data_IF_861515353665
#
_entry.id   IF_861515353665
#
_cell.length_a   1.000
_cell.length_b   1.000
_cell.length_c   1.000
_cell.angle_alpha   90.00
_cell.angle_beta   90.00
_cell.angle_gamma   90.00
#
_symmetry.space_group_name_H-M   'P 1'
#
loop_
_entity.id
_entity.type
_entity.pdbx_description
1 polymer ?
#
# COMPACT_ATOMS: atom_id res chain seq x y z
N UNK A 1 -0.76 9.13 21.44
CA UNK A 1 0.68 8.49 21.23
C UNK A 1 0.56 8.03 19.88
N UNK A 2 1.25 8.69 18.80
CA UNK A 2 1.49 8.05 17.87
C UNK A 2 2.26 6.82 17.54
N UNK A 3 1.58 5.87 17.09
CA UNK A 3 2.02 4.46 16.98
C UNK A 3 3.09 4.60 16.35
N UNK A 4 4.25 3.62 17.06
CA UNK A 4 5.17 3.56 16.30
C UNK A 4 5.72 1.80 15.59
N UNK A 5 6.44 1.54 14.52
CA UNK A 5 6.51 0.27 14.17
C UNK A 5 7.40 -0.65 15.64
N UNK A 6 6.43 -1.12 16.06
CA UNK A 6 7.51 -2.45 17.14
C UNK A 6 9.08 -2.36 16.54
N UNK A 7 9.46 -2.23 17.23
CA UNK A 7 11.09 -2.44 17.30
C UNK A 7 12.19 -3.58 16.63
N UNK A 8 11.05 -4.68 16.53
CA UNK A 8 11.30 -5.80 15.88
C UNK A 8 11.69 -6.31 14.56
N UNK A 9 10.69 -5.13 13.86
CA UNK A 9 10.90 -5.45 12.40
C UNK A 9 11.92 -4.57 11.72
N UNK A 10 13.03 -5.34 10.96
CA UNK A 10 14.00 -4.63 10.85
C UNK A 10 14.52 -5.05 9.16
N UNK A 11 14.40 -4.06 8.25
CA UNK A 11 15.02 -3.99 7.29
C UNK A 11 16.53 -4.55 6.61
N UNK A 12 16.40 -5.51 5.77
CA UNK A 12 17.47 -6.33 5.96
C UNK A 12 18.04 -6.51 3.78
N UNK A 13 18.69 -6.29 4.01
CA UNK A 13 19.55 -6.48 2.73
C UNK A 13 21.15 -6.76 2.23
N UNK A 14 21.46 -8.11 1.87
CA UNK A 14 20.77 -8.78 0.97
C UNK A 14 19.61 -9.41 2.10
N UNK A 15 18.68 -10.18 0.99
CA UNK A 15 17.35 -10.62 1.15
C UNK A 15 17.90 -11.57 2.08
N UNK A 16 16.98 -12.23 2.98
CA UNK A 16 17.17 -13.09 4.19
C UNK A 16 16.48 -14.59 3.38
N UNK A 17 16.78 -15.77 3.38
CA UNK A 17 15.63 -17.04 2.89
C UNK A 17 15.10 -17.57 4.21
N UNK A 18 13.59 -17.72 4.17
CA UNK A 18 12.92 -18.77 5.19
C UNK A 18 12.86 -19.45 4.89
N UNK A 19 12.81 -20.20 6.11
CA UNK A 19 12.51 -21.99 6.18
C UNK A 19 11.92 -23.03 4.69
N UNK A 20 10.92 -22.33 4.65
CA UNK A 20 10.12 -22.12 3.54
C UNK A 20 10.93 -22.01 1.89
N UNK A 21 11.92 -21.69 2.32
CA UNK A 21 12.92 -21.01 0.74
C UNK A 21 12.41 -19.64 0.43
N UNK A 22 11.28 -18.76 0.59
CA UNK A 22 11.25 -17.47 0.40
C UNK A 22 11.90 -16.84 0.96
N UNK A 23 12.30 -15.97 0.15
CA UNK A 23 13.36 -14.40 0.11
C UNK A 23 12.39 -13.53 0.90
N UNK A 24 12.81 -12.79 1.31
CA UNK A 24 12.67 -11.57 2.20
C UNK A 24 13.14 -10.19 2.48
N UNK A 25 12.71 -9.59 2.26
CA UNK A 25 13.91 -8.10 2.73
C UNK A 25 13.72 -7.37 4.31
N UNK A 26 12.82 -8.07 4.83
CA UNK A 26 12.35 -7.86 6.48
C UNK A 26 12.89 -8.63 6.97
N UNK A 27 13.43 -8.87 8.19
CA UNK A 27 13.02 -9.35 9.57
C UNK A 27 12.37 -9.37 10.63
N UNK A 28 11.48 -10.75 10.50
CA UNK A 28 9.76 -10.72 11.52
C UNK A 28 10.24 -11.19 12.67
N UNK A 29 10.23 -10.30 13.76
CA UNK A 29 10.09 -11.45 15.17
C UNK A 29 9.23 -12.85 15.13
N UNK A 30 9.51 -13.85 16.24
CA UNK A 30 8.63 -14.81 15.76
C UNK A 30 7.52 -14.84 16.79
N UNK A 31 6.20 -14.67 16.52
CA UNK A 31 4.84 -14.85 16.83
C UNK A 31 4.52 -13.69 17.00
N UNK A 32 5.00 -12.47 15.76
CA UNK A 32 4.80 -11.30 15.44
C UNK A 32 3.67 -11.39 13.93
N UNK A 33 2.62 -10.63 14.49
CA UNK A 33 1.08 -11.43 13.68
C UNK A 33 1.06 -9.35 12.99
N UNK A 34 1.06 -9.64 11.91
CA UNK A 34 0.98 -8.99 11.18
C UNK A 34 -0.80 -8.64 10.71
N UNK A 35 -1.40 -7.32 11.42
CA UNK A 35 -2.80 -7.48 11.86
C UNK A 35 -3.25 -6.90 10.79
N UNK A 36 -4.69 -7.65 10.69
CA UNK A 36 -5.59 -6.81 9.57
C UNK A 36 -5.95 -5.53 10.31
N UNK A 37 -6.84 -4.37 9.81
CA UNK A 37 -7.06 -3.14 10.17
C UNK A 37 -8.55 -3.57 10.92
N UNK A 38 -8.46 -3.26 12.10
CA UNK A 38 -9.44 -3.42 13.63
C UNK A 38 -10.23 -2.00 13.41
N UNK A 39 -11.59 -1.99 14.04
CA UNK A 39 -12.41 -1.10 14.25
C UNK A 39 -11.56 0.46 14.87
N UNK A 40 -10.75 -0.01 16.05
CA UNK A 40 -9.99 0.90 16.92
C UNK A 40 -8.87 1.30 15.67
N UNK A 41 -8.35 0.96 14.80
CA UNK A 41 -7.56 1.75 13.83
C UNK A 41 -7.56 2.33 13.28
N UNK A 42 -9.34 2.37 12.40
CA UNK A 42 -9.97 3.18 12.00
C UNK A 42 -10.05 4.19 12.58
N UNK A 43 -10.77 4.31 14.18
CA UNK A 43 -10.97 5.34 15.07
C UNK A 43 -9.18 6.19 15.24
N UNK A 44 -8.18 5.40 15.41
CA UNK A 44 -7.05 6.21 14.77
C UNK A 44 -6.47 7.21 14.07
N UNK A 45 -6.87 6.31 12.63
CA UNK A 45 -6.84 7.36 11.78
C UNK A 45 -7.59 8.39 11.48
N UNK A 46 -8.99 8.22 12.02
CA UNK A 46 -9.75 9.19 11.99
C UNK A 46 -9.53 10.60 12.81
N UNK A 47 -9.09 9.99 13.91
CA UNK A 47 -8.07 10.96 15.12
C UNK A 47 -7.27 11.66 14.02
N UNK A 48 -6.38 10.83 13.71
CA UNK A 48 -4.55 11.62 13.07
C UNK A 48 -5.17 12.36 11.81
N UNK A 49 -5.57 12.06 10.93
CA UNK A 49 -5.85 12.56 9.85
C UNK A 49 -6.92 13.80 9.42
N UNK A 50 -8.37 13.98 10.83
CA UNK A 50 -9.60 14.56 11.08
C UNK A 50 -10.29 14.33 9.84
N UNK A 51 -10.68 12.99 9.52
CA UNK A 51 -11.55 12.75 8.65
C UNK A 51 -12.80 11.71 9.23
N UNK A 52 -14.09 11.76 8.69
CA UNK A 52 -15.22 10.71 9.14
C UNK A 52 -14.28 9.71 9.00
N UNK A 53 -14.68 8.57 9.94
CA UNK A 53 -14.65 7.09 9.78
C UNK A 53 -15.13 6.26 8.93
N UNK A 54 -15.84 6.85 8.35
CA UNK A 54 -17.16 6.28 7.22
C UNK A 54 -16.57 6.65 5.88
N UNK A 55 -15.40 7.58 5.28
CA UNK A 55 -14.48 8.00 4.82
C UNK A 55 -13.34 7.27 4.52
N UNK A 56 -12.92 7.20 5.69
CA UNK A 56 -11.29 6.21 5.54
C UNK A 56 -11.88 5.18 5.31
N UNK A 57 -12.98 4.13 5.60
CA UNK A 57 -13.31 2.92 5.17
C UNK A 57 -13.54 2.88 3.95
N UNK A 58 -14.53 3.97 3.23
CA UNK A 58 -14.59 4.09 2.02
C UNK A 58 -13.79 3.70 0.85
N UNK A 59 -12.32 4.60 1.22
CA UNK A 59 -11.26 4.55 0.31
C UNK A 59 -10.14 3.16 0.56
N UNK A 60 -10.54 2.96 2.04
CA UNK A 60 -9.46 1.43 2.23
C UNK A 60 -10.72 0.89 0.84
N UNK A 61 -12.05 0.53 1.29
CA UNK A 61 -12.77 -0.70 0.61
C UNK A 61 -12.28 -0.50 -0.58
N UNK A 62 -12.70 0.99 -1.41
CA UNK A 62 -12.32 0.59 -2.77
C UNK A 62 -10.86 0.66 -3.99
N UNK A 63 -10.09 1.43 -2.63
CA UNK A 63 -8.73 1.38 -3.48
C UNK A 63 -8.10 0.14 -2.75
N UNK A 64 -8.56 -0.34 -2.02
CA UNK A 64 -7.45 -1.94 -1.52
C UNK A 64 -8.06 -3.19 -2.88
N UNK A 65 -7.27 -4.24 -2.38
CA UNK A 65 -7.97 -5.30 -3.06
C UNK A 65 -8.10 -6.63 -2.42
N UNK A 66 -8.59 -6.31 -0.99
CA UNK A 66 -9.03 -6.94 -0.11
C UNK A 66 -7.16 -7.08 1.22
N UNK A 67 -7.30 -8.19 1.24
CA UNK A 67 -5.98 -7.93 2.46
C UNK A 67 -4.43 -7.08 1.63
N UNK A 68 -3.88 -6.69 2.41
CA UNK A 68 -2.29 -5.96 2.44
C UNK A 68 -1.76 -6.85 2.31
N UNK A 69 -1.58 -7.81 2.74
CA UNK A 69 -0.94 -9.03 2.55
C UNK A 69 -1.09 -10.57 1.42
N UNK A 70 0.03 -10.99 0.88
CA UNK A 70 0.14 -12.35 0.58
C UNK A 70 -0.58 -13.50 0.73
N UNK A 71 -1.82 -13.62 1.21
CA UNK A 71 -2.51 -14.78 2.30
C UNK A 71 -2.29 -15.93 1.83
N UNK A 72 -1.61 -16.35 0.74
CA UNK A 72 -1.13 -17.76 0.23
C UNK A 72 -0.09 -18.12 1.19
N UNK A 73 1.27 -16.97 1.44
CA UNK A 73 2.38 -17.54 1.78
C UNK A 73 2.06 -18.11 3.15
N UNK A 74 2.91 -18.44 4.14
CA UNK A 74 3.38 -18.81 5.21
C UNK A 74 3.26 -17.35 6.12
N UNK A 75 3.07 -17.08 7.46
CA UNK A 75 3.24 -15.83 8.07
C UNK A 75 4.28 -16.21 8.52
N UNK A 76 5.79 -15.12 8.79
CA UNK A 76 4.98 -14.04 8.18
C UNK A 76 5.01 -13.79 6.81
N UNK A 77 4.00 -13.05 6.04
CA UNK A 77 3.35 -13.35 4.56
C UNK A 77 4.35 -11.57 4.28
N UNK A 78 4.47 -11.65 2.90
CA UNK A 78 5.26 -10.37 2.57
C UNK A 78 3.95 -9.35 2.03
N UNK A 79 3.83 -8.47 2.16
CA UNK A 79 3.21 -7.28 1.20
C UNK A 79 2.71 -7.28 0.42
N UNK A 80 1.49 -7.38 -0.30
CA UNK A 80 1.26 -7.51 -1.82
C UNK A 80 1.78 -6.11 -2.53
N UNK A 81 2.37 -7.05 -3.51
CA UNK A 81 2.92 -5.35 -4.05
C UNK A 81 3.06 -5.93 -5.91
N UNK A 82 3.03 -4.56 -6.33
CA UNK A 82 3.38 -4.41 -8.35
C UNK A 82 4.39 -4.34 -8.16
N UNK A 83 5.54 -4.86 -9.16
CA UNK A 83 6.94 -4.10 -9.54
C UNK A 83 6.43 -3.87 -10.92
N UNK A 84 6.57 -2.05 -11.18
CA UNK A 84 6.87 -1.72 -12.36
C UNK A 84 7.75 -1.40 -13.28
N UNK A 85 8.43 -2.18 -13.94
CA UNK A 85 9.39 -2.01 -15.11
C UNK A 85 9.98 -1.15 -15.72
N UNK A 86 8.82 -0.34 -15.92
CA UNK A 86 8.58 0.84 -16.81
C UNK A 86 9.32 2.01 -15.69
N UNK A 87 8.81 1.93 -14.47
CA UNK A 87 9.18 2.83 -13.73
C UNK A 87 11.06 2.39 -13.21
N UNK A 88 11.11 1.48 -13.30
CA UNK A 88 12.53 0.72 -12.98
C UNK A 88 13.49 1.17 -14.15
N UNK A 89 12.85 1.33 -15.46
CA UNK A 89 13.50 1.72 -16.49
C UNK A 89 13.50 3.21 -16.64
N UNK A 90 12.94 4.26 -15.89
CA UNK A 90 13.19 5.40 -15.77
C UNK A 90 13.98 6.24 -14.61
N UNK A 91 14.18 4.98 -13.64
CA UNK A 91 15.13 5.12 -12.10
C UNK A 91 16.25 4.88 -12.30
N UNK A 92 16.69 3.87 -13.12
CA UNK A 92 17.56 3.09 -12.87
C UNK A 92 18.85 3.64 -14.65
N UNK A 93 19.92 3.44 -14.24
CA UNK A 93 20.73 2.96 -15.79
C UNK A 93 20.20 2.56 -17.09
N UNK A 94 20.48 2.61 -17.98
CA UNK A 94 20.15 2.06 -19.31
C UNK A 94 20.70 0.59 -19.53
N UNK A 95 22.40 -0.12 -18.73
CA UNK A 95 22.67 -1.21 -18.72
C UNK A 95 21.62 -2.68 -18.92
N UNK A 96 20.61 -1.91 -17.26
CA UNK A 96 19.80 -2.85 -17.11
C UNK A 96 18.88 -3.36 -18.38
N UNK A 97 18.73 -2.71 -18.77
CA UNK A 97 17.32 -3.05 -20.10
C UNK A 97 17.85 -3.31 -20.88
N UNK A 98 19.07 -3.85 -21.17
CA UNK A 98 20.01 -4.85 -22.47
C UNK A 98 19.89 -6.14 -21.59
N UNK A 99 20.21 -6.36 -20.35
CA UNK A 99 20.41 -7.70 -20.00
C UNK A 99 18.97 -8.05 -19.33
N UNK A 100 18.38 -7.62 -18.68
CA UNK A 100 16.73 -7.50 -17.97
C UNK A 100 15.74 -6.72 -18.73
N UNK A 101 15.27 -7.22 -19.70
CA UNK A 101 13.99 -6.56 -20.62
C UNK A 101 12.99 -6.88 -20.20
N UNK A 102 12.74 -7.76 -19.13
CA UNK A 102 11.87 -8.32 -18.37
C UNK A 102 11.67 -7.41 -17.38
N UNK A 103 12.63 -7.20 -16.65
CA UNK A 103 12.74 -5.91 -15.16
C UNK A 103 12.35 -4.65 -15.53
N UNK A 104 13.29 -4.46 -16.98
CA UNK A 104 13.35 -2.46 -17.17
C UNK A 104 13.29 -2.80 -18.88
N UNK A 105 12.05 -2.05 -18.71
CA UNK A 105 11.24 -1.53 -20.16
C UNK A 105 10.67 -0.31 -20.47
N UNK A 106 10.71 0.61 -21.31
CA UNK A 106 10.08 2.20 -21.30
C UNK A 106 8.90 2.58 -21.14
N UNK A 107 8.00 1.41 -21.84
CA UNK A 107 6.89 1.73 -21.49
C UNK A 107 5.88 0.52 -20.60
N UNK A 108 4.78 1.12 -20.50
CA UNK A 108 4.02 0.81 -19.65
C UNK A 108 3.79 -0.72 -20.45
N UNK A 109 3.53 -2.13 -19.86
CA UNK A 109 3.27 -3.22 -20.36
C UNK A 109 2.95 -4.24 -19.51
N UNK A 110 1.09 -4.70 -19.47
CA UNK A 110 0.73 -5.22 -18.54
C UNK A 110 1.01 -6.71 -18.53
N UNK A 111 1.57 -7.33 -19.85
CA UNK A 111 1.72 -8.64 -20.08
C UNK A 111 2.86 -9.56 -19.52
N UNK A 112 3.67 -8.02 -18.42
CA UNK A 112 5.01 -8.37 -17.88
C UNK A 112 4.44 -8.60 -16.27
N UNK A 113 3.64 -8.38 -15.91
CA UNK A 113 3.28 -9.08 -14.73
C UNK A 113 2.78 -10.23 -14.37
N UNK A 114 3.39 -10.62 -13.07
CA UNK A 114 2.69 -12.47 -12.81
C UNK A 114 2.23 -12.43 -11.70
N UNK A 115 1.85 -11.02 -10.88
CA UNK A 115 1.13 -11.07 -10.07
C UNK A 115 1.72 -12.00 -8.72
N UNK A 116 0.79 -11.85 -7.44
CA UNK A 116 1.16 -12.51 -6.40
C UNK A 116 2.44 -12.59 -5.71
N UNK A 117 3.04 -14.07 -5.04
CA UNK A 117 4.06 -13.91 -4.63
C UNK A 117 5.54 -13.73 -5.97
N UNK A 118 5.09 -14.18 -7.25
CA UNK A 118 6.38 -13.71 -8.10
C UNK A 118 6.51 -12.44 -8.09
N UNK A 119 5.54 -11.51 -8.12
CA UNK A 119 6.14 -10.16 -8.47
C UNK A 119 7.70 -9.84 -7.31
N UNK A 120 7.41 -10.21 -5.94
CA UNK A 120 8.34 -10.45 -5.23
C UNK A 120 9.15 -10.84 -5.96
N UNK A 121 9.70 -12.14 -6.28
CA UNK A 121 10.85 -12.37 -7.70
C UNK A 121 11.18 -11.50 -8.42
N UNK A 122 10.39 -10.62 -9.05
CA UNK A 122 10.56 -9.85 -9.84
C UNK A 122 11.41 -8.22 -9.42
N UNK A 123 10.88 -8.02 -7.94
CA UNK A 123 11.92 -7.15 -7.41
C UNK A 123 12.65 -7.63 -7.00
N UNK A 124 12.41 -8.54 -6.51
CA UNK A 124 14.11 -9.36 -5.48
C UNK A 124 15.35 -8.84 -6.65
N UNK A 125 15.32 -10.06 -8.39
CA UNK A 125 16.08 -9.61 -9.56
C UNK A 125 16.49 -7.97 -9.80
N UNK A 126 15.65 -7.20 -9.79
CA UNK A 126 15.98 -5.77 -9.58
C UNK A 126 16.44 -5.51 -9.00
N UNK A 127 16.86 -5.73 -7.14
CA UNK A 127 17.13 -5.01 -6.44
C UNK A 127 18.82 -5.63 -6.50
N UNK A 128 19.01 -6.73 -6.86
CA UNK A 128 20.64 -6.74 -7.43
C UNK A 128 21.17 -5.92 -8.14
N UNK A 129 20.67 -5.06 -9.25
CA UNK A 129 20.98 -4.27 -9.94
C UNK A 129 21.05 -2.75 -9.04
N UNK A 130 20.07 -2.54 -8.41
CA UNK A 130 20.05 -1.78 -8.04
C UNK A 130 18.61 -1.31 -6.60
N UNK A 131 18.85 -1.58 -5.56
CA UNK A 131 18.26 -1.85 -4.45
C UNK A 131 17.01 -0.52 -4.52
N UNK A 132 17.61 0.96 -3.81
CA UNK A 132 16.80 1.88 -3.76
C UNK A 132 16.06 2.20 -4.91
N UNK A 133 16.52 1.89 -6.16
CA UNK A 133 15.95 2.54 -7.14
C UNK A 133 14.59 1.41 -7.55
N UNK A 134 14.80 -0.50 -7.48
CA UNK A 134 13.92 -0.83 -7.28
C UNK A 134 12.66 -0.94 -6.39
N UNK A 135 12.74 -0.90 -5.33
CA UNK A 135 12.18 -0.40 -3.96
C UNK A 135 11.36 0.43 -4.61
N UNK A 136 11.84 1.56 -5.04
CA UNK A 136 10.72 2.51 -5.54
C UNK A 136 10.05 2.74 -7.00
N UNK A 137 10.44 1.79 -7.62
CA UNK A 137 9.70 0.91 -8.98
C UNK A 137 8.67 0.15 -8.56
N UNK A 138 8.06 -0.33 -7.15
CA UNK A 138 7.21 -0.87 -6.76
C UNK A 138 5.94 -0.65 -5.98
N UNK A 139 4.55 -0.56 -6.40
CA UNK A 139 3.62 -0.40 -5.19
C UNK A 139 3.62 -1.32 -4.34
N UNK A 140 2.90 -1.03 -3.03
CA UNK A 140 2.94 -1.65 -1.65
C UNK A 140 1.70 -1.50 -0.82
N UNK A 141 1.11 -3.11 -0.06
CA UNK A 141 0.12 -3.05 0.65
C UNK A 141 -1.05 -2.68 0.25
N UNK A 142 -2.50 -2.54 1.07
CA UNK A 142 -3.43 -1.46 0.43
C UNK A 142 -3.63 -0.76 -0.10
N UNK A 143 -2.76 0.23 -0.41
CA UNK A 143 -3.62 1.42 -0.91
C UNK A 143 -2.58 1.53 -2.46
N UNK A 144 -1.35 0.41 -2.65
CA UNK A 144 -0.50 0.12 -3.65
C UNK A 144 0.06 1.62 -3.56
N UNK A 145 0.51 2.14 -2.30
CA UNK A 145 1.29 3.43 -2.90
C UNK A 145 2.41 3.21 -3.34
N UNK A 146 3.13 3.87 -4.54
CA UNK A 146 4.61 3.72 -4.64
C UNK A 146 5.32 4.04 -4.01
N UNK A 147 6.91 3.50 -4.29
CA UNK A 147 7.30 3.49 -3.64
C UNK A 147 8.87 4.28 -3.71
N UNK A 148 8.47 5.34 -4.44
CA UNK A 148 9.13 6.77 -5.24
C UNK A 148 8.61 7.77 -4.18
N UNK A 149 7.02 7.24 -3.74
CA UNK A 149 6.45 8.35 -3.14
C UNK A 149 6.70 7.61 -0.96
N UNK A 150 7.55 7.23 -1.21
CA UNK A 150 7.61 6.50 0.54
C UNK A 150 7.96 8.11 1.68
N UNK A 151 8.32 9.69 0.87
CA UNK A 151 8.15 10.65 1.73
C UNK A 151 6.77 11.14 1.92
N UNK A 152 6.23 11.21 0.80
CA UNK A 152 4.68 11.69 0.82
C UNK A 152 3.48 10.37 1.49
N UNK A 153 4.22 9.16 1.70
CA UNK A 153 3.51 8.82 2.65
C UNK A 153 4.06 8.73 4.01
N UNK A 154 4.37 9.91 4.10
CA UNK A 154 5.22 10.11 5.53
C UNK A 154 6.06 9.52 6.02
N UNK A 155 7.19 8.73 5.16
CA UNK A 155 8.38 8.23 5.70
C UNK A 155 9.83 8.81 5.17
N UNK A 156 10.41 8.85 6.50
CA UNK A 156 12.20 9.13 6.15
C UNK A 156 12.76 8.89 5.02
N UNK A 157 12.46 7.62 5.09
CA UNK A 157 13.19 7.00 4.14
C UNK A 157 12.20 5.70 3.25
N UNK A 158 13.15 4.95 2.20
CA UNK A 158 12.29 3.93 1.67
C UNK A 158 12.28 2.59 2.19
N UNK A 159 13.80 2.29 3.03
CA UNK A 159 13.48 0.82 4.25
C UNK A 159 12.47 1.16 5.20
N UNK A 160 12.52 2.54 5.89
CA UNK A 160 11.05 2.81 6.89
C UNK A 160 9.90 2.76 6.09
N UNK A 161 9.73 2.88 5.21
CA UNK A 161 8.24 2.72 4.81
C UNK A 161 8.10 1.25 3.77
N UNK A 162 9.57 0.34 3.90
CA UNK A 162 9.12 -0.82 3.79
C UNK A 162 9.14 -1.70 4.84
N UNK A 163 9.93 -1.71 6.19
CA UNK A 163 9.26 -1.92 7.17
C UNK A 163 8.00 -1.60 7.51
N UNK A 164 6.93 -0.66 7.68
CA UNK A 164 6.10 0.16 7.94
C UNK A 164 5.03 -0.66 6.67
N UNK A 165 5.04 -1.26 5.56
CA UNK A 165 4.38 -1.90 4.72
C UNK A 165 4.39 -3.61 5.25
N UNK A 166 5.46 -4.07 6.17
CA UNK A 166 5.56 -5.30 6.57
C UNK A 166 4.93 -5.12 8.17
N UNK A 167 4.58 -4.17 8.67
CA UNK A 167 3.93 -4.51 9.82
C UNK A 167 3.10 -4.52 10.39
N UNK A 168 2.10 -4.26 9.52
CA UNK A 168 0.21 -4.02 9.08
C UNK A 168 -0.17 -3.54 8.79
N UNK A 169 -1.57 -4.12 8.02
CA UNK A 169 -2.53 -2.91 7.95
C UNK A 169 -2.43 -1.84 7.79
N UNK A 170 -2.84 -1.38 9.56
CA UNK A 170 -2.96 0.19 9.69
C UNK A 170 -1.84 0.53 9.21
N UNK A 171 -0.20 0.54 9.07
CA UNK A 171 0.82 1.20 8.70
C UNK A 171 0.63 1.75 7.06
N UNK A 172 -0.25 0.23 6.42
CA UNK A 172 -0.27 0.62 5.08
C UNK A 172 -1.55 1.36 5.03
N UNK A 173 -2.27 1.42 5.21
CA UNK A 173 -3.84 2.42 5.33
C UNK A 173 -3.04 3.74 5.80
N UNK A 174 -2.44 4.16 6.86
CA UNK A 174 -1.59 5.15 7.21
C UNK A 174 -0.65 6.07 5.91
N UNK A 175 -0.03 5.33 5.66
CA UNK A 175 0.70 5.34 3.92
C UNK A 175 -0.52 6.13 3.10
N UNK A 176 -1.30 5.43 2.96
CA UNK A 176 -2.42 5.68 1.64
C UNK A 176 -2.90 7.21 2.17
N UNK A 177 -3.26 7.44 3.43
CA UNK A 177 -3.81 8.61 4.04
C UNK A 177 -2.87 9.96 4.10
N UNK A 178 -1.63 9.29 4.03
CA UNK A 178 -0.57 10.28 4.23
C UNK A 178 -0.10 10.88 2.78
N UNK A 179 -0.17 10.00 2.04
CA UNK A 179 -0.25 10.27 0.29
C UNK A 179 -1.59 10.99 -0.09
N UNK A 180 -2.98 10.85 0.46
CA UNK A 180 -4.16 11.67 -0.25
C UNK A 180 -3.79 13.16 0.41
N UNK A 181 -3.16 12.80 1.45
CA UNK A 181 -3.00 14.71 2.35
C UNK A 181 -1.97 14.90 1.33
N UNK A 182 -0.93 14.61 1.26
CA UNK A 182 0.16 15.47 0.44
C UNK A 182 0.20 15.93 -0.66
N UNK A 183 -0.60 14.80 -1.46
CA UNK A 183 -1.04 15.21 -2.91
C UNK A 183 -2.11 15.89 -3.18
N UNK A 184 -2.79 16.74 -2.06
CA UNK A 184 -3.81 17.88 -2.07
C UNK A 184 -4.86 17.27 -2.44
N UNK A 185 -5.59 15.36 -2.20
CA UNK A 185 -6.62 14.84 -2.95
C UNK A 185 -7.73 15.20 -1.34
N UNK A 186 -7.51 15.30 0.13
CA UNK A 186 -8.17 15.37 0.98
C UNK A 186 -9.36 16.48 0.96
N UNK A 187 -9.23 17.27 0.15
CA UNK A 187 -10.64 18.87 0.20
C UNK A 187 -11.47 17.92 -1.18
N UNK A 188 -11.35 17.09 -2.11
CA UNK A 188 -11.79 16.41 -2.40
C UNK A 188 -12.92 15.25 -1.91
N UNK A 189 -12.09 14.49 -1.10
CA UNK A 189 -13.20 13.84 0.01
C UNK A 189 -13.59 14.26 0.80
N UNK A 190 -13.45 15.15 1.17
CA UNK A 190 -14.13 16.52 2.39
C UNK A 190 -15.30 16.91 1.64
N UNK A 191 -15.05 17.36 0.47
CA UNK A 191 -16.40 17.74 0.10
C UNK A 191 -17.05 16.78 -1.39
N UNK A 192 -16.66 15.17 -1.00
CA UNK A 192 -17.28 14.02 -1.92
C UNK A 192 -17.55 14.42 -3.16
N UNK A 193 -16.34 14.82 -3.52
CA UNK A 193 -16.19 15.24 -5.19
C UNK A 193 -15.37 13.55 -5.21
N UNK A 194 -16.26 12.63 -5.68
CA UNK A 194 -15.68 11.01 -6.09
C UNK A 194 -15.07 10.66 -7.03
N UNK A 195 -15.56 12.15 -7.89
CA UNK A 195 -14.75 11.94 -9.58
C UNK A 195 -13.37 12.76 -9.72
N UNK A 196 -13.23 14.12 -8.65
CA UNK A 196 -12.31 14.67 -8.68
C UNK A 196 -11.28 13.62 -7.85
N UNK A 197 -11.33 13.05 -7.05
CA UNK A 197 -10.96 12.33 -6.00
C UNK A 197 -9.82 11.21 -6.88
N UNK A 198 -11.49 10.58 -7.33
CA UNK A 198 -10.51 9.07 -8.19
C UNK A 198 -9.80 9.42 -9.53
N UNK A 199 -10.03 10.79 -10.17
CA UNK A 199 -9.31 11.27 -10.94
C UNK A 199 -8.10 11.21 -10.62
N UNK A 200 -7.68 12.12 -9.50
CA UNK A 200 -6.24 12.27 -8.92
C UNK A 200 -5.48 11.16 -8.54
N UNK A 201 -6.48 9.86 -7.96
CA UNK A 201 -5.67 8.93 -7.20
C UNK A 201 -5.87 7.73 -8.17
N UNK A 202 -6.32 7.35 -8.99
CA UNK A 202 -6.42 6.25 -10.07
C UNK A 202 -6.02 7.15 -11.62
N UNK A 203 -5.66 8.07 -11.26
CA UNK A 203 -5.81 9.10 -12.87
C UNK A 203 -6.56 8.98 -13.81
N UNK A 204 -6.83 9.47 -15.12
CA UNK A 204 -7.51 10.08 -15.88
C UNK A 204 -8.42 8.94 -16.77
N UNK A 205 -7.72 7.56 -16.46
CA UNK A 205 -8.87 6.72 -16.56
C UNK A 205 -9.82 5.52 -15.55
N UNK A 206 -10.10 6.70 -14.42
CA UNK A 206 -10.65 6.15 -13.29
C UNK A 206 -12.10 5.35 -13.68
N UNK A 207 -12.82 6.41 -14.70
CA UNK A 207 -14.19 5.66 -15.25
C UNK A 207 -14.58 4.31 -15.55
N UNK A 208 -12.96 4.09 -16.66
CA UNK A 208 -13.56 2.81 -17.07
C UNK A 208 -13.30 1.53 -15.67
N UNK A 209 -12.97 1.71 -14.25
CA UNK A 209 -13.35 1.10 -13.32
C UNK A 209 -14.50 1.45 -12.49
N UNK A 210 -15.09 2.28 -12.64
CA UNK A 210 -16.30 3.12 -11.72
C UNK A 210 -15.22 3.74 -10.33
N UNK A 211 -14.69 3.93 -10.37
CA UNK A 211 -14.07 4.26 -8.73
C UNK A 211 -14.75 5.38 -8.27
N UNK A 212 -15.46 6.17 -8.81
CA UNK A 212 -16.31 7.07 -8.75
C UNK A 212 -17.51 6.83 -8.07
N UNK A 213 -18.19 6.16 -8.58
CA UNK A 213 -19.57 5.22 -8.28
C UNK A 213 -19.09 4.21 -7.37
N UNK A 214 -17.60 3.60 -7.31
CA UNK A 214 -17.50 2.95 -5.87
C UNK A 214 -17.87 3.34 -4.60
N UNK A 215 -16.68 4.16 -4.79
CA UNK A 215 -16.25 5.29 -3.36
C UNK A 215 -17.39 6.28 -2.86
N UNK A 216 -18.48 6.51 -3.62
CA UNK A 216 -19.52 6.94 -3.09
C UNK A 216 -20.59 5.75 -2.79
N UNK A 217 -20.85 4.85 -2.98
CA UNK A 217 -21.18 3.83 -2.52
C UNK A 217 -20.64 2.99 -1.42
N UNK A 218 -19.72 3.21 -1.20
CA UNK A 218 -18.68 2.84 0.18
C UNK A 218 -18.85 3.41 1.06
N UNK A 219 -18.94 5.04 0.88
CA UNK A 219 -19.25 5.96 1.58
C UNK A 219 -20.70 5.63 2.58
N UNK A 220 -21.65 5.72 1.43
CA UNK A 220 -22.89 5.64 2.05
C UNK A 220 -23.08 4.34 3.01
N UNK A 221 -22.50 3.06 2.72
CA UNK A 221 -22.56 2.00 3.16
C UNK A 221 -22.12 2.16 4.66
N UNK A 222 -20.71 2.82 4.94
CA UNK A 222 -20.40 3.02 6.15
C UNK A 222 -20.65 3.68 6.69
N UNK A 223 -21.30 5.18 6.46
CA UNK A 223 -21.89 6.03 7.07
C UNK A 223 -23.41 5.49 7.74
N UNK A 224 -24.30 4.57 7.42
CA UNK A 224 -25.12 4.12 7.50
C UNK A 224 -24.56 3.00 9.09
N UNK A 225 -23.31 1.82 8.52
CA UNK A 225 -22.80 1.18 9.76
C UNK A 225 -22.61 1.88 10.86
N UNK A 226 -22.03 2.88 10.76
CA UNK A 226 -21.48 3.59 12.02
C UNK A 226 -22.42 4.27 12.56
N UNK A 227 -23.54 5.16 12.14
CA UNK A 227 -24.76 5.17 12.62
C UNK A 227 -25.35 4.59 13.40
N UNK A 228 -25.83 2.98 12.78
CA UNK A 228 -26.51 2.50 13.65
C UNK A 228 -25.46 1.60 14.88
N UNK A 229 -24.11 1.83 14.40
CA UNK A 229 -22.95 1.47 15.91
C UNK A 229 -23.58 2.34 17.10
N UNK A 230 -23.76 3.52 16.86
CA UNK A 230 -23.71 4.57 17.62
C UNK A 230 -24.89 4.33 18.80
N UNK A 231 -25.75 4.25 17.53
CA UNK A 231 -27.43 4.04 18.70
C UNK A 231 -27.13 2.78 19.50
N UNK A 232 -26.55 1.77 19.26
CA UNK A 232 -26.51 0.55 20.09
C UNK A 232 -25.67 0.72 21.38
N UNK A 233 -24.47 1.67 21.08
CA UNK A 233 -23.99 1.81 22.07
C UNK A 233 -24.39 2.91 23.16
N UNK A 234 -25.21 3.60 22.57
CA UNK A 234 -25.85 4.84 23.59
C UNK A 234 -27.42 4.53 24.40
N UNK A 235 -27.19 3.35 23.54
CA UNK A 235 -28.44 2.41 24.46
C UNK A 235 -28.27 1.29 25.33
N UNK A 236 -27.29 0.88 25.31
CA UNK A 236 -26.61 -0.13 26.03
C UNK A 236 -26.11 0.64 27.78
#
# INVERSE_FOLDING_TARGET
MMRSVNGGIIYVFPFITYSDGRKSICTIPSGYIQQALSESDYEDLSNEFELDIALIKAVVEVESHGSGFLLRELPPARPKILFEGHWFFRLTPKPVSRSRPDLSYPRWDKSKYKGGSAEWERLLDAMEFDEIQALKSASFGLGQVMGFNYSLAGCSSIQQFIQENFAGEYWQARHMMNFIVNQGLLDELKRKDWAGFARGYNGPGYRRNEYDTKLERAYKKHLIATASRWSDEVTA
#
